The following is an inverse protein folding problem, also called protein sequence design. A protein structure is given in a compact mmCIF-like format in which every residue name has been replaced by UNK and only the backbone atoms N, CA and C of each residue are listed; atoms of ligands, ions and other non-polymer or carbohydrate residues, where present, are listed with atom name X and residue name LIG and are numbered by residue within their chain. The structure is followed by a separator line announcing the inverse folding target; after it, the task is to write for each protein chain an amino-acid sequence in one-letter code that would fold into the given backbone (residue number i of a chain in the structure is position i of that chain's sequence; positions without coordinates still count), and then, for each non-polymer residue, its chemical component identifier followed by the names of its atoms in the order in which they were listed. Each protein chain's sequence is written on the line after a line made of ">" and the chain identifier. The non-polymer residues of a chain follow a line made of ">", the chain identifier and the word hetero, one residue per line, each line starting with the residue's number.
data_IF_881771650512
#
_entry.id   IF_881771650512
#
_cell.length_a   1.000
_cell.length_b   1.000
_cell.length_c   1.000
_cell.angle_alpha   90.00
_cell.angle_beta   90.00
_cell.angle_gamma   90.00
#
_symmetry.space_group_name_H-M   'P 1'
#
loop_
_entity.id
_entity.type
_entity.pdbx_description
1 polymer ?
#
# COMPACT_ATOMS: atom_id res chain seq x y z
N UNK A 1 5.32 66.79 -16.88
CA UNK A 1 4.56 65.59 -16.13
C UNK A 1 4.48 64.30 -16.94
N UNK A 2 5.64 63.43 -16.39
CA UNK A 2 5.99 61.86 -16.98
C UNK A 2 5.09 61.44 -16.45
N UNK A 3 4.35 60.34 -16.50
CA UNK A 3 3.41 59.35 -16.03
C UNK A 3 4.18 58.09 -16.15
N UNK A 4 5.18 57.80 -15.19
CA UNK A 4 5.86 56.21 -15.70
C UNK A 4 5.15 54.98 -14.99
N UNK A 5 3.80 54.64 -16.30
CA UNK A 5 3.52 53.26 -16.21
C UNK A 5 4.33 52.24 -15.44
N UNK A 6 3.99 52.13 -14.61
CA UNK A 6 4.95 50.54 -13.78
C UNK A 6 4.35 49.33 -14.13
N UNK A 7 4.77 48.72 -15.46
CA UNK A 7 4.32 47.01 -15.54
C UNK A 7 4.18 46.51 -14.70
N UNK A 8 3.78 45.57 -13.82
CA UNK A 8 3.94 44.50 -13.09
C UNK A 8 3.87 43.16 -14.07
N UNK A 9 4.66 42.22 -14.02
CA UNK A 9 5.20 41.58 -14.52
C UNK A 9 4.33 40.19 -13.61
N UNK A 10 3.13 39.70 -13.55
CA UNK A 10 2.93 38.75 -12.67
C UNK A 10 3.29 37.89 -13.24
N UNK A 11 4.97 37.17 -12.07
CA UNK A 11 5.24 35.67 -12.88
C UNK A 11 4.43 34.90 -12.27
N UNK A 12 3.59 33.69 -12.64
CA UNK A 12 2.89 33.12 -12.84
C UNK A 12 3.61 31.74 -12.30
N UNK A 13 3.63 31.48 -11.05
CA UNK A 13 4.57 30.39 -10.25
C UNK A 13 3.47 28.83 -11.03
N UNK A 14 4.14 28.55 -12.15
CA UNK A 14 3.62 27.01 -12.85
C UNK A 14 3.95 26.32 -11.83
N UNK A 15 2.89 25.56 -10.29
CA UNK A 15 2.55 24.75 -9.67
C UNK A 15 2.66 23.81 -10.73
N UNK A 16 3.92 22.61 -10.92
CA UNK A 16 3.37 21.47 -11.91
C UNK A 16 2.74 20.45 -10.92
N UNK A 17 1.20 20.40 -11.58
CA UNK A 17 0.84 19.12 -10.83
C UNK A 17 1.36 17.91 -10.35
N UNK A 18 0.80 17.57 -9.08
CA UNK A 18 2.06 16.67 -9.12
C UNK A 18 1.58 15.55 -9.54
N UNK A 19 3.14 15.23 -10.24
CA UNK A 19 3.82 14.19 -11.32
C UNK A 19 2.85 12.80 -10.96
N UNK A 20 1.88 12.34 -12.17
CA UNK A 20 0.82 10.94 -11.82
C UNK A 20 2.09 10.12 -11.59
N UNK A 21 3.57 10.09 -11.13
CA UNK A 21 4.00 8.97 -11.05
C UNK A 21 5.34 9.16 -11.99
N UNK A 22 5.71 7.78 -12.18
CA UNK A 22 7.29 7.63 -12.91
C UNK A 22 7.06 6.08 -13.62
N UNK A 23 7.96 6.49 -15.24
CA UNK A 23 7.76 5.03 -15.58
C UNK A 23 9.60 4.46 -14.89
N UNK A 24 9.34 3.10 -15.01
CA UNK A 24 10.91 2.54 -14.78
C UNK A 24 11.03 1.32 -15.43
N UNK A 25 12.04 0.82 -14.90
CA UNK A 25 12.37 -1.09 -15.44
C UNK A 25 12.35 -1.71 -14.48
N UNK A 26 11.78 -3.26 -14.31
CA UNK A 26 12.09 -3.83 -13.18
C UNK A 26 13.47 -4.67 -12.81
N UNK A 27 13.93 -4.15 -12.01
CA UNK A 27 15.11 -4.52 -11.76
C UNK A 27 14.92 -6.02 -11.10
N UNK A 28 14.30 -6.61 -10.05
CA UNK A 28 14.14 -7.65 -9.10
C UNK A 28 12.89 -7.42 -8.48
N UNK A 29 12.47 -8.12 -7.99
CA UNK A 29 11.48 -8.56 -6.76
C UNK A 29 11.87 -9.33 -5.47
N UNK A 30 11.67 -8.58 -4.21
CA UNK A 30 12.41 -8.66 -3.08
C UNK A 30 11.53 -9.61 -2.62
N UNK A 31 10.50 -9.60 -2.08
CA UNK A 31 9.47 -10.23 -1.36
C UNK A 31 8.28 -9.80 -2.55
N UNK A 32 6.92 -10.42 -1.36
CA UNK A 32 5.72 -10.39 -1.98
C UNK A 32 5.06 -9.17 -2.62
N UNK A 33 5.56 -7.92 -1.55
CA UNK A 33 4.86 -6.43 -1.70
C UNK A 33 6.30 -5.75 -2.10
N UNK A 34 7.58 -5.68 -2.48
CA UNK A 34 8.64 -4.92 -2.48
C UNK A 34 9.84 -5.37 -3.75
N UNK A 35 9.73 -4.48 -4.73
CA UNK A 35 10.36 -4.66 -5.75
C UNK A 35 11.59 -3.79 -5.87
N UNK A 36 12.52 -4.28 -7.14
CA UNK A 36 13.19 -2.84 -6.89
C UNK A 36 13.15 -2.48 -8.78
N UNK A 37 13.72 -0.88 -9.07
CA UNK A 37 13.24 -0.55 -10.45
C UNK A 37 14.07 0.42 -10.46
N UNK A 38 14.81 0.67 -11.75
CA UNK A 38 15.54 1.59 -12.48
C UNK A 38 14.67 2.29 -13.43
N UNK A 39 14.81 3.30 -12.73
CA UNK A 39 14.64 5.00 -13.82
C UNK A 39 15.23 4.91 -14.75
N UNK A 40 14.71 6.01 -15.63
CA UNK A 40 15.50 6.87 -17.24
C UNK A 40 16.58 7.42 -16.54
N UNK A 41 16.57 7.81 -15.42
CA UNK A 41 17.80 8.79 -14.97
C UNK A 41 19.03 8.20 -14.06
N UNK A 42 19.01 7.00 -14.22
CA UNK A 42 19.35 5.76 -13.87
C UNK A 42 19.49 5.50 -12.30
N UNK A 43 18.52 5.94 -11.81
CA UNK A 43 18.46 5.74 -9.96
C UNK A 43 17.73 4.52 -10.17
N UNK A 44 18.40 3.73 -9.14
CA UNK A 44 17.96 2.55 -8.57
C UNK A 44 16.33 2.73 -7.35
N UNK A 45 15.27 2.40 -7.22
CA UNK A 45 14.30 2.57 -6.12
C UNK A 45 14.12 1.29 -5.61
N UNK A 46 13.74 1.05 -4.28
CA UNK A 46 13.10 0.08 -3.49
C UNK A 46 11.39 0.57 -3.11
N UNK A 47 10.89 0.19 -4.22
CA UNK A 47 9.04 0.23 -4.32
C UNK A 47 8.91 -0.46 -3.70
N UNK A 48 7.62 -0.16 -2.31
CA UNK A 48 7.29 -0.33 -1.49
C UNK A 48 5.46 -0.10 -2.17
N UNK A 49 4.80 -1.48 -2.67
CA UNK A 49 3.08 -2.05 -3.48
C UNK A 49 2.78 -1.32 -2.20
N UNK A 50 1.86 -0.09 -2.04
CA UNK A 50 1.21 0.65 -1.28
C UNK A 50 -0.36 -0.14 -1.25
N UNK A 51 -0.97 -0.31 -0.28
CA UNK A 51 -2.63 -0.19 -0.07
C UNK A 51 -2.30 -1.95 0.40
N UNK A 52 -1.12 -2.99 0.02
CA UNK A 52 -1.40 -3.99 0.57
C UNK A 52 -0.38 -4.46 1.20
N UNK A 53 -0.31 -5.93 1.89
CA UNK A 53 0.80 -6.07 3.02
C UNK A 53 0.91 -7.58 2.41
N UNK A 54 1.88 -8.35 1.97
CA UNK A 54 2.08 -9.10 1.73
C UNK A 54 2.29 -10.34 2.87
N UNK A 55 2.44 -11.75 2.69
CA UNK A 55 3.15 -12.59 3.78
C UNK A 55 4.60 -12.69 3.97
N UNK A 56 5.32 -12.29 4.95
CA UNK A 56 6.50 -12.10 5.29
C UNK A 56 7.42 -13.65 4.70
N UNK A 57 8.22 -13.09 4.25
CA UNK A 57 9.57 -13.96 3.83
C UNK A 57 10.42 -14.17 4.85
N UNK A 58 10.88 -13.05 5.21
CA UNK A 58 11.66 -12.91 6.28
C UNK A 58 11.49 -11.78 7.71
N UNK A 59 10.97 -12.38 8.50
CA UNK A 59 10.98 -11.00 9.41
C UNK A 59 11.71 -11.80 10.83
N UNK A 60 12.54 -11.06 11.80
CA UNK A 60 13.20 -11.83 12.85
C UNK A 60 13.71 -13.01 13.04
N UNK A 61 14.37 -13.79 11.48
CA UNK A 61 14.46 -14.88 11.70
C UNK A 61 13.16 -16.19 11.42
N UNK A 62 12.23 -15.45 11.21
CA UNK A 62 10.87 -16.47 10.95
C UNK A 62 10.41 -15.90 9.68
N UNK A 63 9.33 -16.75 8.71
CA UNK A 63 8.92 -16.31 7.70
C UNK A 63 7.02 -16.92 7.90
N UNK A 64 6.79 -16.63 6.82
CA UNK A 64 5.15 -17.15 6.76
C UNK A 64 5.06 -17.72 5.28
N UNK A 65 5.77 -18.66 5.41
CA UNK A 65 5.64 -20.21 4.47
C UNK A 65 4.36 -20.70 4.16
N UNK A 66 3.79 -21.32 2.88
CA UNK A 66 4.91 -21.28 1.90
C UNK A 66 4.07 -19.30 1.17
N UNK A 67 2.86 -19.45 1.73
CA UNK A 67 2.30 -17.84 1.06
C UNK A 67 3.74 -17.00 0.72
N UNK A 68 4.11 -16.79 1.64
CA UNK A 68 5.60 -15.79 1.19
C UNK A 68 6.60 -15.76 -0.18
N UNK A 69 6.41 -17.14 -0.10
CA UNK A 69 7.35 -17.55 -1.57
C UNK A 69 6.30 -16.93 -2.68
N UNK A 70 4.58 -17.83 -2.25
CA UNK A 70 3.57 -17.53 -3.21
C UNK A 70 3.48 -16.50 -3.87
N UNK A 71 3.31 -15.48 -3.02
CA UNK A 71 3.64 -14.31 -3.25
C UNK A 71 4.11 -13.54 -4.11
N UNK A 72 5.65 -13.85 -3.81
CA UNK A 72 6.93 -13.52 -4.53
C UNK A 72 7.20 -13.72 -6.10
N UNK A 73 6.57 -14.78 -6.05
CA UNK A 73 6.68 -15.65 -7.17
C UNK A 73 5.39 -15.03 -8.48
N UNK A 74 4.64 -14.85 -7.77
CA UNK A 74 3.94 -13.91 -8.59
C UNK A 74 3.82 -12.86 -8.64
N UNK A 75 3.98 -12.16 -7.99
CA UNK A 75 4.56 -10.48 -8.85
C UNK A 75 5.78 -10.36 -9.47
N UNK A 76 7.12 -11.36 -9.00
CA UNK A 76 7.66 -11.51 -10.29
C UNK A 76 7.31 -12.03 -12.01
N UNK A 77 5.64 -13.04 -11.69
CA UNK A 77 5.45 -13.19 -13.01
C UNK A 77 4.53 -11.86 -13.41
N UNK A 78 3.82 -11.17 -12.81
CA UNK A 78 3.73 -9.72 -12.86
C UNK A 78 4.14 -8.43 -13.02
N UNK A 79 5.37 -8.49 -12.73
CA UNK A 79 6.39 -7.67 -12.64
C UNK A 79 8.04 -8.44 -13.50
N UNK A 80 8.02 -9.03 -14.29
CA UNK A 80 9.02 -9.61 -14.74
C UNK A 80 10.64 -8.66 -14.64
N UNK A 81 12.08 -9.04 -14.16
CA UNK A 81 12.62 -8.66 -15.22
C UNK A 81 13.07 -8.08 -16.01
N UNK A 82 13.36 -6.67 -15.99
CA UNK A 82 13.04 -5.82 -17.48
C UNK A 82 12.02 -5.53 -18.17
N UNK A 83 11.18 -6.11 -17.29
CA UNK A 83 9.26 -5.54 -17.95
C UNK A 83 9.83 -3.76 -17.41
N UNK A 84 8.75 -2.77 -18.33
CA UNK A 84 8.30 -1.52 -18.36
C UNK A 84 7.16 -1.38 -17.10
N UNK A 85 7.37 -0.73 -16.28
CA UNK A 85 6.21 -0.47 -15.07
C UNK A 85 5.94 0.84 -15.03
N UNK A 86 4.94 1.17 -14.74
CA UNK A 86 4.34 2.55 -14.19
C UNK A 86 4.08 2.77 -12.28
N UNK A 87 4.78 3.64 -11.86
CA UNK A 87 5.15 4.01 -10.27
C UNK A 87 3.75 5.10 -10.35
N UNK A 88 2.54 4.94 -9.94
CA UNK A 88 2.18 5.71 -9.27
C UNK A 88 2.73 6.02 -7.96
N UNK A 89 2.78 7.33 -7.66
CA UNK A 89 3.34 7.60 -6.01
C UNK A 89 1.98 8.40 -5.18
N UNK A 90 1.66 7.77 -4.16
CA UNK A 90 1.26 8.75 -3.41
C UNK A 90 1.57 10.18 -2.79
N UNK A 91 0.70 11.10 -2.21
CA UNK A 91 1.26 12.12 -1.75
C UNK A 91 2.43 12.03 -0.40
N UNK A 92 2.39 11.29 -0.34
CA UNK A 92 3.89 10.76 0.71
C UNK A 92 4.61 9.64 -0.11
N UNK A 93 5.55 10.39 -0.54
CA UNK A 93 6.39 9.50 -1.23
C UNK A 93 7.24 8.37 -0.94
N UNK A 94 7.60 8.81 0.12
CA UNK A 94 8.68 7.72 0.83
C UNK A 94 7.91 7.10 2.01
N UNK A 95 7.98 6.05 2.67
CA UNK A 95 8.44 5.49 4.03
C UNK A 95 9.32 5.55 5.01
N UNK A 96 8.92 5.45 6.08
CA UNK A 96 10.48 5.77 7.24
C UNK A 96 11.72 5.07 7.35
N UNK A 97 11.57 3.88 6.51
CA UNK A 97 12.62 3.12 5.44
C UNK A 97 13.16 3.78 4.63
N UNK A 98 12.57 4.94 4.12
CA UNK A 98 13.75 5.55 2.50
C UNK A 98 12.89 4.57 1.14
N UNK A 99 11.92 3.72 1.80
CA UNK A 99 11.48 2.88 0.59
C UNK A 99 10.39 3.82 -0.39
N UNK A 100 10.13 3.99 -1.60
CA UNK A 100 9.29 4.95 -2.60
C UNK A 100 8.03 3.90 -1.92
N UNK A 101 7.11 4.76 -1.86
CA UNK A 101 5.71 3.81 -1.90
C UNK A 101 5.06 4.24 -3.46
N UNK A 102 4.29 3.03 -3.98
CA UNK A 102 3.62 3.09 -5.12
C UNK A 102 2.89 2.10 -5.24
N UNK A 103 1.52 2.25 -6.56
CA UNK A 103 0.96 2.03 -6.95
C UNK A 103 1.60 1.34 -8.02
N UNK A 104 2.22 0.30 -8.57
CA UNK A 104 2.95 -0.64 -9.72
C UNK A 104 1.83 -1.15 -10.66
N UNK A 105 1.73 -0.23 -12.32
CA UNK A 105 0.63 -0.88 -13.27
C UNK A 105 2.11 -1.02 -14.35
N UNK A 106 1.70 -2.24 -14.83
CA UNK A 106 2.22 -2.83 -16.27
C UNK A 106 1.14 -2.93 -17.13
N UNK A 107 1.64 -1.81 -17.98
CA UNK A 107 0.03 -1.29 -18.97
C UNK A 107 -1.04 -1.11 -18.22
N UNK A 108 -2.53 -1.86 -18.21
CA UNK A 108 -3.72 -0.99 -17.49
C UNK A 108 -3.90 -2.34 -16.11
N UNK A 109 -2.60 -3.08 -15.90
CA UNK A 109 -2.75 -4.37 -15.08
C UNK A 109 -2.06 -3.46 -13.58
N UNK A 110 -3.07 -3.28 -12.56
CA UNK A 110 -2.58 -2.84 -11.29
C UNK A 110 -2.44 -4.06 -10.42
N UNK A 111 -0.76 -4.36 -10.65
CA UNK A 111 -0.19 -5.60 -9.75
C UNK A 111 0.11 -5.35 -8.03
N UNK A 112 -0.50 -4.49 -7.39
CA UNK A 112 -0.99 -4.07 -6.56
C UNK A 112 -2.35 -4.94 -6.38
N UNK A 113 -3.23 -4.58 -6.75
CA UNK A 113 -4.92 -4.63 -6.76
C UNK A 113 -4.90 -6.70 -7.49
N UNK A 114 -4.10 -7.22 -8.08
CA UNK A 114 -4.32 -8.56 -8.56
C UNK A 114 -3.81 -9.39 -7.78
N UNK A 115 -2.60 -9.02 -6.96
CA UNK A 115 -2.21 -9.40 -5.52
C UNK A 115 -3.71 -10.00 -4.31
N UNK A 116 -4.17 -8.93 -4.60
CA UNK A 116 -5.18 -9.38 -3.39
C UNK A 116 -6.05 -10.05 -4.05
N UNK A 117 -6.50 -9.65 -5.38
CA UNK A 117 -7.72 -10.71 -5.91
C UNK A 117 -7.01 -12.33 -5.80
N UNK A 118 -5.51 -12.35 -6.15
CA UNK A 118 -5.55 -13.94 -5.86
C UNK A 118 -5.41 -14.42 -4.24
N UNK A 119 -5.53 -13.22 -3.78
CA UNK A 119 -5.43 -13.37 -1.94
C UNK A 119 -3.73 -14.00 -1.75
N UNK A 120 -2.89 -13.48 -2.30
CA UNK A 120 -1.63 -13.41 -1.90
C UNK A 120 -1.13 -12.16 -1.37
N UNK A 121 -1.85 -10.78 -1.12
CA UNK A 121 -1.89 -9.92 0.03
C UNK A 121 -3.19 -9.76 0.54
N UNK A 122 -3.30 -8.84 1.40
CA UNK A 122 -4.29 -8.17 2.56
C UNK A 122 -4.26 -7.02 2.28
N UNK A 123 -5.19 -6.12 2.33
CA UNK A 123 -5.66 -4.40 2.48
C UNK A 123 -4.78 -4.41 3.31
N UNK A 124 -4.21 -3.03 2.93
CA UNK A 124 -3.09 -2.30 4.51
C UNK A 124 -3.24 -0.82 4.11
N UNK A 125 -4.60 -0.13 3.99
CA UNK A 125 -4.63 0.47 3.94
C UNK A 125 -4.58 1.86 4.87
N UNK A 126 -3.47 2.60 4.68
CA UNK A 126 -2.77 3.88 5.42
C UNK A 126 -3.52 5.41 5.46
N UNK A 127 -4.39 6.33 5.89
CA UNK A 127 -4.61 7.29 5.71
C UNK A 127 -3.09 8.57 5.16
N UNK A 128 -3.21 9.38 4.49
CA UNK A 128 -4.11 9.22 3.26
C UNK A 128 -3.69 8.79 1.77
N UNK A 129 -3.33 7.85 2.48
CA UNK A 129 -2.50 7.28 0.91
C UNK A 129 -3.75 5.94 0.14
N UNK A 130 -4.74 6.42 0.44
CA UNK A 130 -6.13 5.24 0.12
C UNK A 130 -6.61 5.04 -1.22
N UNK A 131 -5.72 5.28 -2.37
CA UNK A 131 -7.04 5.44 -3.93
C UNK A 131 -7.16 4.06 -3.57
N UNK A 132 -7.95 4.11 -4.14
CA UNK A 132 -8.45 2.77 -4.36
C UNK A 132 -8.97 1.76 -3.51
N UNK A 133 -9.34 2.56 -2.64
CA UNK A 133 -9.62 1.55 -1.17
C UNK A 133 -10.77 0.62 -1.32
N UNK A 134 -11.81 1.00 -1.97
CA UNK A 134 -12.95 0.28 -2.55
C UNK A 134 -12.95 -0.77 -3.24
N UNK A 135 -11.80 -1.00 -4.21
CA UNK A 135 -11.17 -1.96 -5.07
C UNK A 135 -10.78 -2.68 -4.68
N UNK A 136 -9.93 -2.25 -3.40
CA UNK A 136 -8.94 -3.09 -2.98
C UNK A 136 -9.75 -3.89 -1.95
N UNK A 137 -10.86 -3.57 -0.71
CA UNK A 137 -11.89 -3.95 0.01
C UNK A 137 -12.87 -5.09 -0.56
N UNK A 138 -12.95 -4.85 -2.33
CA UNK A 138 -13.74 -5.61 -2.96
C UNK A 138 -13.12 -7.22 -3.51
N UNK A 139 -11.83 -6.83 -3.73
CA UNK A 139 -11.17 -7.60 -4.26
C UNK A 139 -10.81 -8.59 -3.24
N UNK A 140 -10.57 -8.53 -2.13
CA UNK A 140 -9.96 -9.38 -0.69
C UNK A 140 -11.20 -9.70 -0.25
N UNK A 141 -12.51 -8.88 -0.40
CA UNK A 141 -13.91 -9.83 -0.12
C UNK A 141 -14.18 -11.58 -0.92
N UNK A 142 -13.66 -10.81 -2.44
CA UNK A 142 -13.57 -11.60 -3.09
C UNK A 142 -13.16 -13.22 -3.10
N UNK A 143 -11.55 -12.58 -2.65
CA UNK A 143 -10.62 -13.75 -2.56
C UNK A 143 -11.09 -14.40 -1.35
N UNK A 144 -11.42 -13.65 -0.44
CA UNK A 144 -11.81 -14.52 1.05
C UNK A 144 -13.28 -15.32 0.83
N UNK A 145 -14.38 -15.08 0.03
CA UNK A 145 -15.33 -15.53 -0.36
C UNK A 145 -15.73 -16.96 -1.52
N UNK A 146 -14.14 -17.00 -2.03
CA UNK A 146 -13.89 -18.23 -2.83
C UNK A 146 -12.53 -19.09 -2.52
N UNK A 147 -12.07 -18.25 -1.18
CA UNK A 147 -11.35 -19.75 -0.59
C UNK A 147 -9.68 -19.54 -1.36
N UNK A 148 -9.64 -18.22 -1.87
CA UNK A 148 -8.36 -17.84 -2.70
C UNK A 148 -7.25 -17.55 -2.03
N UNK A 149 -6.14 -18.22 -2.27
CA UNK A 149 -4.44 -17.76 -1.68
C UNK A 149 -4.31 -17.90 -0.01
N UNK A 150 -4.45 -17.12 0.73
CA UNK A 150 -3.98 -17.30 2.27
C UNK A 150 -5.82 -17.76 2.73
N UNK A 151 -6.35 -17.74 2.21
CA UNK A 151 -8.16 -17.71 2.45
C UNK A 151 -8.33 -19.45 2.03
N UNK A 152 -7.66 -19.94 1.83
CA UNK A 152 -7.82 -21.32 1.24
C UNK A 152 -8.11 -22.02 2.42
N UNK A 153 -9.51 -23.10 2.94
CA UNK A 153 -9.44 -23.52 3.94
C UNK A 153 -8.43 -24.94 4.16
N UNK A 154 -7.81 -25.55 3.46
CA UNK A 154 -6.83 -26.78 3.92
C UNK A 154 -5.56 -25.62 4.08
N UNK A 155 -5.48 -24.79 4.03
CA UNK A 155 -4.12 -23.78 4.24
C UNK A 155 -3.98 -22.47 4.72
N UNK A 156 -5.03 -21.99 5.12
CA UNK A 156 -5.29 -20.56 5.76
C UNK A 156 -4.18 -19.86 6.40
N UNK A 157 -3.76 -18.81 6.19
CA UNK A 157 -2.48 -18.37 6.65
C UNK A 157 -3.49 -17.71 8.09
N UNK A 158 -2.41 -18.29 9.29
CA UNK A 158 -2.99 -18.47 10.74
C UNK A 158 -2.66 -16.84 11.45
N UNK A 159 -1.78 -16.03 10.67
CA UNK A 159 -2.15 -14.44 11.25
C UNK A 159 -2.12 -13.52 9.96
N UNK A 160 -2.70 -12.43 10.24
CA UNK A 160 -1.95 -11.43 9.19
C UNK A 160 -0.53 -11.04 9.50
N UNK A 161 0.00 -10.63 8.05
CA UNK A 161 1.34 -9.89 8.18
C UNK A 161 1.43 -9.45 9.15
N UNK A 162 0.64 -8.21 9.46
CA UNK A 162 1.05 -7.43 10.14
C UNK A 162 1.07 -7.75 11.77
N UNK A 163 -0.11 -8.37 12.33
CA UNK A 163 -0.04 -8.87 13.23
C UNK A 163 1.19 -9.69 13.47
N UNK A 164 1.56 -10.92 12.84
CA UNK A 164 2.90 -11.65 12.48
C UNK A 164 4.22 -10.63 13.04
N UNK A 165 4.43 -9.28 12.26
CA UNK A 165 5.35 -8.45 13.00
C UNK A 165 5.20 -7.60 14.52
N UNK A 166 4.27 -7.65 14.59
CA UNK A 166 3.80 -6.81 15.95
C UNK A 166 4.43 -7.77 16.88
N UNK A 167 3.87 -9.09 17.13
CA UNK A 167 3.92 -10.13 17.57
C UNK A 167 5.52 -10.69 17.98
N UNK A 168 6.33 -10.72 16.89
CA UNK A 168 7.61 -11.31 16.45
C UNK A 168 8.31 -10.24 17.46
N UNK A 169 7.77 -8.41 17.32
CA UNK A 169 8.90 -7.51 17.61
C UNK A 169 8.52 -6.76 19.01
N UNK A 170 7.76 -7.89 19.53
CA UNK A 170 7.19 -7.26 21.01
C UNK A 170 6.19 -6.30 21.02
N UNK A 171 5.49 -5.75 19.92
CA UNK A 171 5.25 -4.47 20.00
C UNK A 171 3.47 -4.73 20.22
N UNK A 172 2.58 -3.83 20.79
CA UNK A 172 1.04 -3.53 20.36
C UNK A 172 1.29 -3.02 18.93
N UNK A 173 -0.54 -3.36 18.70
CA UNK A 173 -0.77 -2.35 17.61
C UNK A 173 -0.73 -0.91 17.99
N UNK A 174 -0.28 0.10 17.82
CA UNK A 174 -0.29 1.56 17.15
C UNK A 174 -0.99 2.85 16.27
N UNK A 175 -1.54 2.01 15.72
CA UNK A 175 -3.00 2.26 14.57
C UNK A 175 -4.37 2.77 15.07
N UNK A 176 -4.61 3.80 15.03
CA UNK A 176 -6.20 3.84 14.78
C UNK A 176 -6.72 3.11 14.02
N UNK A 177 -7.58 2.66 14.00
CA UNK A 177 -8.51 1.36 13.59
C UNK A 177 -9.94 2.07 12.97
N UNK A 178 -10.04 2.60 11.42
CA UNK A 178 -11.31 2.89 11.36
C UNK A 178 -12.23 1.47 10.47
N UNK A 179 -13.16 1.90 10.22
CA UNK A 179 -14.09 0.47 9.38
C UNK A 179 -14.25 1.53 7.95
N UNK A 180 -13.91 1.01 7.21
CA UNK A 180 -14.18 2.08 5.65
C UNK A 180 -15.84 1.77 5.63
N UNK A 181 -16.88 0.71 6.30
CA UNK A 181 -17.71 1.01 6.11
C UNK A 181 -19.25 1.40 6.78
N UNK A 182 -19.01 1.50 7.95
CA UNK A 182 -19.36 2.16 8.84
C UNK A 182 -19.05 3.46 9.11
N UNK A 183 -17.48 4.05 9.11
CA UNK A 183 -17.17 5.27 8.98
C UNK A 183 -17.44 5.35 10.77
N UNK A 184 -16.70 4.77 11.24
CA UNK A 184 -16.41 4.73 12.68
C UNK A 184 -14.78 4.14 12.81
N UNK A 185 -14.50 4.84 13.59
CA UNK A 185 -13.06 4.42 14.36
C UNK A 185 -12.60 4.03 15.56
N UNK A 186 -12.31 3.08 16.38
CA UNK A 186 -11.66 2.89 17.59
C UNK A 186 -10.04 2.80 17.91
N UNK A 187 -9.46 2.40 19.18
CA UNK A 187 -8.16 2.33 19.58
C UNK A 187 -7.53 1.60 18.73
N UNK A 188 -6.12 0.96 18.88
CA UNK A 188 -5.42 0.81 18.54
C UNK A 188 -5.24 -1.12 18.84
N UNK A 189 -5.97 -1.18 20.02
CA UNK A 189 -6.66 -2.76 19.97
C UNK A 189 -7.59 -3.34 19.51
N UNK A 190 -8.18 -2.80 18.73
CA UNK A 190 -9.17 -2.81 17.93
C UNK A 190 -8.96 -3.57 16.31
N UNK A 191 -7.69 -3.46 16.23
CA UNK A 191 -7.11 -3.64 14.82
C UNK A 191 -7.58 -5.38 14.48
N UNK A 192 -7.72 -6.02 15.98
CA UNK A 192 -8.17 -7.44 15.38
C UNK A 192 -9.46 -7.91 15.29
N UNK A 193 -10.13 -6.65 15.38
CA UNK A 193 -11.68 -7.01 15.37
C UNK A 193 -12.30 -6.37 13.82
N UNK A 194 -11.76 -5.94 13.45
CA UNK A 194 -12.43 -5.70 11.90
C UNK A 194 -11.45 -6.89 10.68
N UNK A 195 -11.90 -6.90 9.47
CA UNK A 195 -11.86 -8.03 8.40
C UNK A 195 -10.22 -6.76 7.80
N UNK A 196 -9.46 -7.31 7.11
CA UNK A 196 -8.46 -6.78 6.38
C UNK A 196 -9.09 -5.74 5.41
N UNK A 197 -10.21 -6.44 4.33
CA UNK A 197 -11.18 -5.47 3.78
C UNK A 197 -11.75 -4.44 4.46
N UNK A 198 -12.21 -4.25 5.66
CA UNK A 198 -12.99 -3.58 5.95
C UNK A 198 -11.88 -2.48 6.86
N UNK A 199 -10.91 -2.18 7.16
CA UNK A 199 -9.74 -1.33 7.69
C UNK A 199 -9.23 -0.59 7.46
N UNK A 200 -9.11 0.66 7.84
CA UNK A 200 -8.13 2.14 7.16
C UNK A 200 -7.69 2.05 8.66
N UNK A 201 -6.54 2.32 8.86
CA UNK A 201 -5.79 2.71 9.44
C UNK A 201 -4.97 4.39 9.84
N UNK A 202 -4.98 5.21 10.54
CA UNK A 202 -4.69 6.48 10.94
C UNK A 202 -3.62 6.06 12.03
N UNK A 203 -2.82 7.21 11.50
CA UNK A 203 -1.73 7.68 12.72
C UNK A 203 -2.46 8.34 14.31
N UNK A 204 -3.53 8.89 14.59
CA UNK A 204 -4.09 9.20 15.37
C UNK A 204 -5.17 9.66 15.05
N UNK A 205 -5.84 9.66 16.31
CA UNK A 205 -7.07 9.99 16.66
C UNK A 205 -8.03 11.34 15.82
N UNK A 206 -7.16 12.36 16.38
CA UNK A 206 -7.19 13.81 15.01
C UNK A 206 -7.15 13.70 13.47
N UNK A 207 -6.66 12.40 13.17
CA UNK A 207 -6.44 12.01 11.73
C UNK A 207 -7.78 11.18 11.14
N UNK A 208 -8.28 10.24 12.04
CA UNK A 208 -9.16 10.03 12.24
C UNK A 208 -11.03 10.75 12.27
N UNK A 209 -10.81 11.43 13.06
CA UNK A 209 -11.48 12.61 12.99
C UNK A 209 -11.87 13.53 11.43
N UNK A 210 -10.98 13.91 11.18
CA UNK A 210 -10.33 14.93 10.05
C UNK A 210 -10.83 14.15 8.92
N UNK A 211 -10.24 12.65 8.34
CA UNK A 211 -10.92 12.07 7.57
C UNK A 211 -12.57 11.62 7.95
N UNK A 212 -13.57 12.05 8.75
CA UNK A 212 -14.59 12.11 8.90
C UNK A 212 -15.20 10.57 9.19
N UNK A 213 -14.31 10.38 10.25
CA UNK A 213 -14.42 9.04 11.33
C UNK A 213 -15.00 9.44 12.44
N UNK A 214 -16.47 8.71 12.90
CA UNK A 214 -16.63 8.94 14.15
C UNK A 214 -16.14 7.51 15.34
N UNK A 215 -16.03 8.16 16.87
CA UNK A 215 -15.78 6.90 17.28
C UNK A 215 -16.57 6.37 17.52
N UNK A 216 -16.14 4.97 17.66
CA UNK A 216 -17.05 3.57 18.56
C UNK A 216 -17.33 3.61 19.59
N UNK A 217 -18.41 3.44 20.28
CA UNK A 217 -19.13 3.66 21.50
C UNK A 217 -18.61 2.65 22.18
#
# INVERSE_FOLDING_TARGET
>A
MHAITACVVAATLLLGAPSDGFEAVVSRVVDGDTIIVLREDGRRLRVRLVNIDAPESRYMGSSQEPWASMAARRLARLAPKGSRVRVRVPAEALDRHGRTLGLVFRGDTNINLELVREGLALPYLVHPAMGMAAEFADACAGARREGRGVFAPERALPEEPARFRLRLGGRAPYWWVGNLRTKRYGPPESFGRHLPEERILFESEEQARAAGYAREE
#
